data_IF_012319228841
#
_entry.id   IF_012319228841
#
_cell.length_a   1.000
_cell.length_b   1.000
_cell.length_c   1.000
_cell.angle_alpha   90.00
_cell.angle_beta   90.00
_cell.angle_gamma   90.00
#
_symmetry.space_group_name_H-M   'P 1'
#
loop_
_entity.id
_entity.type
_entity.pdbx_description
1 polymer ?
#
# COMPACT_ATOMS: atom_id res chain seq x y z
N UNK A 1 7.52 -16.24 -9.97
CA UNK A 1 7.73 -14.78 -8.71
C UNK A 1 8.88 -14.71 -8.08
N UNK A 2 10.18 -15.75 -8.12
CA UNK A 2 11.18 -15.76 -7.51
C UNK A 2 12.03 -14.78 -8.55
N UNK A 3 11.61 -15.28 -9.64
CA UNK A 3 12.01 -14.70 -11.24
C UNK A 3 11.36 -12.95 -11.56
N UNK A 4 10.32 -12.73 -11.20
CA UNK A 4 10.16 -11.48 -11.38
C UNK A 4 10.66 -10.20 -10.18
N UNK A 5 10.54 -10.70 -9.00
CA UNK A 5 11.41 -9.99 -7.95
C UNK A 5 12.85 -9.71 -8.36
N UNK A 6 13.54 -11.16 -8.81
CA UNK A 6 14.80 -10.71 -9.55
C UNK A 6 14.95 -10.20 -11.31
N UNK A 7 13.76 -9.78 -11.71
CA UNK A 7 13.76 -9.39 -13.35
C UNK A 7 14.54 -7.98 -13.12
N UNK A 8 15.84 -8.06 -14.12
CA UNK A 8 16.61 -6.95 -13.87
C UNK A 8 16.29 -6.25 -15.34
N UNK A 9 15.48 -6.71 -16.45
CA UNK A 9 15.47 -6.49 -17.64
C UNK A 9 14.47 -4.34 -17.63
N UNK A 10 15.41 -3.42 -17.97
CA UNK A 10 15.21 -2.32 -17.67
C UNK A 10 14.20 -1.51 -18.59
N UNK A 11 13.45 -2.23 -19.17
CA UNK A 11 12.24 -2.13 -19.91
C UNK A 11 10.71 -2.91 -19.20
N UNK A 12 11.00 -3.25 -17.77
CA UNK A 12 9.78 -4.05 -17.27
C UNK A 12 10.16 -3.48 -15.99
N UNK A 13 8.73 -2.78 -15.05
CA UNK A 13 8.07 -2.48 -13.81
C UNK A 13 7.54 -3.75 -13.49
N UNK A 14 9.10 -3.78 -12.14
CA UNK A 14 8.04 -4.96 -11.12
C UNK A 14 7.42 -4.03 -10.01
N UNK A 15 5.98 -4.25 -9.64
CA UNK A 15 5.10 -3.42 -8.76
C UNK A 15 4.49 -4.66 -8.02
N UNK A 16 5.27 -4.70 -6.40
CA UNK A 16 4.22 -5.21 -5.63
C UNK A 16 2.95 -4.71 -4.81
N UNK A 17 1.98 -4.47 -5.03
CA UNK A 17 0.55 -3.97 -4.89
C UNK A 17 -0.42 -4.49 -3.64
N UNK A 18 -0.37 -3.85 -2.69
CA UNK A 18 -1.61 -4.17 -1.69
C UNK A 18 -2.39 -3.18 -1.82
N UNK A 19 -3.72 -3.11 -0.65
CA UNK A 19 -4.48 -2.18 0.26
C UNK A 19 -3.96 -2.35 1.81
N UNK A 20 -3.41 -1.38 2.07
CA UNK A 20 -3.50 -0.76 3.88
C UNK A 20 -4.99 -0.32 3.67
N UNK A 21 -5.63 -1.35 4.30
CA UNK A 21 -7.20 -1.09 4.78
C UNK A 21 -7.44 -0.42 5.66
N UNK A 22 -8.63 0.01 6.26
CA UNK A 22 -9.06 0.37 7.01
C UNK A 22 -8.37 1.21 7.99
N UNK A 23 -7.37 2.42 7.76
CA UNK A 23 -7.00 2.82 8.46
C UNK A 23 -7.76 3.74 9.38
N UNK A 24 -7.64 2.99 10.73
CA UNK A 24 -8.67 4.46 11.93
C UNK A 24 -8.00 5.44 12.43
N UNK A 25 -8.29 6.57 11.95
CA UNK A 25 -7.99 7.95 12.56
C UNK A 25 -8.66 8.21 13.87
N UNK A 26 -7.65 7.34 14.87
CA UNK A 26 -8.33 7.96 16.60
C UNK A 26 -6.81 7.75 16.74
N UNK A 27 -6.80 8.00 18.40
CA UNK A 27 -5.91 8.20 19.20
C UNK A 27 -4.67 6.34 19.33
N UNK A 28 -4.17 6.37 18.82
CA UNK A 28 -3.62 4.98 18.35
C UNK A 28 -2.58 4.35 19.83
N UNK A 29 -3.24 3.57 20.64
CA UNK A 29 -2.03 3.05 21.60
C UNK A 29 -0.70 2.52 20.99
N UNK A 30 0.25 2.71 21.99
CA UNK A 30 1.41 2.07 21.75
C UNK A 30 2.18 2.08 23.02
N UNK A 31 3.63 1.79 22.47
CA UNK A 31 4.66 1.98 23.78
C UNK A 31 5.53 3.31 23.52
N UNK A 32 5.77 4.46 24.58
CA UNK A 32 6.61 5.23 24.85
C UNK A 32 7.77 5.13 26.35
N UNK A 33 9.04 5.21 25.54
CA UNK A 33 9.77 5.15 26.99
C UNK A 33 9.48 6.34 27.45
N UNK A 34 9.35 6.53 28.98
CA UNK A 34 9.10 7.50 29.93
C UNK A 34 9.51 7.08 31.31
N UNK A 35 9.67 8.14 31.76
CA UNK A 35 9.97 7.93 33.47
C UNK A 35 8.51 7.80 34.27
N UNK A 36 7.80 8.05 33.79
CA UNK A 36 6.52 8.08 34.93
C UNK A 36 5.70 6.74 34.59
N UNK A 37 4.96 6.30 35.27
CA UNK A 37 4.00 5.25 35.18
C UNK A 37 3.12 4.81 35.05
N UNK A 38 2.18 5.94 34.62
CA UNK A 38 0.57 5.66 34.25
C UNK A 38 0.59 6.95 32.86
N UNK A 39 0.25 6.20 32.09
CA UNK A 39 -0.72 6.20 30.66
C UNK A 39 -1.99 5.77 30.86
N UNK A 40 -3.02 6.70 30.94
CA UNK A 40 -4.49 6.29 30.87
C UNK A 40 -4.43 6.16 29.20
N UNK A 41 -5.16 5.31 28.78
CA UNK A 41 -5.58 5.52 27.86
C UNK A 41 -6.90 4.98 27.74
N UNK A 42 -7.83 5.44 27.48
CA UNK A 42 -9.37 5.03 27.57
C UNK A 42 -9.73 3.86 26.08
N UNK A 43 -10.36 3.21 27.19
CA UNK A 43 -10.53 1.54 26.05
C UNK A 43 -11.86 1.92 25.09
N UNK A 44 -12.18 2.93 24.77
CA UNK A 44 -12.72 3.45 23.48
C UNK A 44 -12.55 4.88 23.23
N UNK A 45 -11.88 4.79 21.76
CA UNK A 45 -11.22 5.58 20.90
C UNK A 45 -12.56 5.90 19.97
N UNK A 46 -12.85 6.75 19.66
CA UNK A 46 -14.13 7.75 19.02
C UNK A 46 -13.15 7.87 17.49
N UNK A 47 -13.50 6.79 16.57
CA UNK A 47 -13.24 7.11 15.55
C UNK A 47 -13.64 7.90 14.60
N UNK A 48 -12.90 8.92 13.98
CA UNK A 48 -12.96 10.63 13.83
C UNK A 48 -12.75 10.28 12.29
N UNK A 49 -12.54 9.63 11.52
CA UNK A 49 -12.41 9.00 10.01
C UNK A 49 -11.91 7.67 9.74
N UNK A 50 -11.81 7.07 8.50
CA UNK A 50 -11.28 5.48 7.90
C UNK A 50 -10.77 5.99 6.50
N UNK A 51 -9.80 5.67 6.77
CA UNK A 51 -8.89 5.62 5.01
C UNK A 51 -8.33 4.49 4.47
N UNK A 52 -8.74 3.93 2.99
CA UNK A 52 -8.50 3.42 2.15
C UNK A 52 -7.09 3.65 1.48
N UNK A 53 -5.85 2.78 1.84
CA UNK A 53 -4.78 3.16 1.00
C UNK A 53 -4.34 2.19 0.42
N UNK A 54 -4.42 2.02 -1.00
CA UNK A 54 -3.88 1.44 -2.15
C UNK A 54 -2.16 1.97 -2.30
N UNK A 55 -1.50 0.75 -2.22
CA UNK A 55 0.01 1.16 -2.50
C UNK A 55 0.56 0.03 -3.88
N UNK A 56 1.76 0.46 -4.27
CA UNK A 56 3.01 -0.11 -5.30
C UNK A 56 4.13 0.16 -4.51
N UNK A 57 4.67 -1.04 -4.51
CA UNK A 57 6.42 -0.83 -4.04
C UNK A 57 6.92 -1.29 -5.79
N UNK A 58 7.81 -0.31 -6.34
CA UNK A 58 8.03 -0.43 -7.22
C UNK A 58 10.15 -1.23 -6.93
N UNK A 59 9.51 -2.74 -7.08
CA UNK A 59 10.73 -3.79 -6.55
C UNK A 59 12.68 -3.39 -6.85
N UNK A 60 12.65 -2.53 -7.85
CA UNK A 60 13.86 -2.27 -8.48
C UNK A 60 14.67 -1.11 -7.48
N UNK A 61 13.53 0.19 -7.44
CA UNK A 61 13.97 1.35 -7.10
C UNK A 61 13.53 1.86 -5.37
N UNK A 62 12.72 0.80 -4.84
CA UNK A 62 12.09 1.35 -3.77
C UNK A 62 10.98 2.43 -3.82
N UNK A 63 10.74 3.01 -4.72
CA UNK A 63 9.95 3.54 -5.32
C UNK A 63 8.62 3.58 -4.61
N UNK A 64 7.76 4.03 -3.84
CA UNK A 64 6.89 3.74 -3.30
C UNK A 64 5.68 4.50 -4.08
N UNK A 65 4.42 3.94 -4.67
CA UNK A 65 3.24 4.28 -5.62
C UNK A 65 2.23 4.23 -4.13
N UNK A 66 1.60 5.39 -3.68
CA UNK A 66 0.69 5.17 -3.00
C UNK A 66 -0.59 6.16 -3.18
N UNK A 67 -1.79 5.85 -2.49
CA UNK A 67 -3.04 6.90 -2.92
C UNK A 67 -3.84 6.96 -1.83
N UNK A 68 -5.12 7.48 -1.79
CA UNK A 68 -6.15 7.80 -0.54
C UNK A 68 -7.52 7.78 -1.13
N UNK A 69 -8.09 7.08 -0.25
CA UNK A 69 -9.53 7.05 -0.62
C UNK A 69 -10.69 6.67 0.52
N UNK A 70 -11.70 6.89 0.56
CA UNK A 70 -12.62 6.83 1.40
C UNK A 70 -13.70 5.83 1.56
N UNK A 71 -13.06 4.96 0.58
CA UNK A 71 -13.96 3.98 0.57
C UNK A 71 -13.04 2.56 -0.71
N UNK A 72 -13.65 1.15 -0.16
CA UNK A 72 -12.99 0.22 -0.85
C UNK A 72 -14.09 -0.52 -2.28
N UNK A 73 -13.39 -0.56 -3.19
CA UNK A 73 -14.04 -1.19 -4.20
C UNK A 73 -13.00 -1.85 -5.40
N UNK A 74 -13.68 -2.42 -6.05
CA UNK A 74 -12.66 -2.93 -7.22
C UNK A 74 -12.22 -2.15 -8.32
N UNK A 75 -13.30 -1.14 -8.63
CA UNK A 75 -12.91 0.25 -9.39
C UNK A 75 -11.54 0.89 -8.88
N UNK A 76 -11.40 1.18 -7.60
CA UNK A 76 -10.35 1.56 -7.09
C UNK A 76 -9.02 0.96 -7.65
N UNK A 77 -9.13 -0.30 -7.50
CA UNK A 77 -7.59 -0.73 -7.89
C UNK A 77 -7.65 -0.44 -9.19
N UNK A 78 -8.86 -0.77 -10.31
CA UNK A 78 -8.68 -0.52 -11.67
C UNK A 78 -7.78 0.99 -11.87
N UNK A 79 -8.38 2.58 -11.16
CA UNK A 79 -7.63 3.74 -11.20
C UNK A 79 -6.41 3.60 -11.16
N UNK A 80 -5.86 2.82 -10.04
CA UNK A 80 -4.46 2.95 -9.13
C UNK A 80 -3.77 1.89 -10.52
N UNK A 81 -4.30 0.94 -11.35
CA UNK A 81 -3.24 0.24 -12.41
C UNK A 81 -3.28 1.18 -13.14
N UNK A 82 -4.09 1.98 -13.89
CA UNK A 82 -3.96 3.15 -14.87
C UNK A 82 -3.00 4.11 -14.80
N UNK A 83 -2.73 4.49 -12.84
CA UNK A 83 -2.07 5.83 -12.77
C UNK A 83 -0.77 5.21 -12.94
N UNK A 84 -0.22 3.67 -12.51
CA UNK A 84 0.32 2.87 -12.83
C UNK A 84 1.02 2.87 -14.57
N UNK A 85 -0.46 2.81 -15.67
CA UNK A 85 0.09 3.20 -16.86
C UNK A 85 0.79 4.50 -17.62
N UNK A 86 0.20 5.52 -17.16
CA UNK A 86 0.70 6.67 -17.23
C UNK A 86 1.78 7.02 -16.86
N UNK A 87 2.27 6.46 -15.50
CA UNK A 87 3.43 6.87 -14.87
C UNK A 87 4.56 6.16 -15.52
N UNK A 88 4.38 4.92 -16.46
CA UNK A 88 5.15 3.95 -17.21
C UNK A 88 4.85 3.65 -18.50
N UNK A 89 4.42 4.98 -19.71
CA UNK A 89 4.10 4.97 -21.02
C UNK A 89 4.27 4.12 -22.09
N UNK A 90 6.08 3.64 -21.84
CA UNK A 90 6.61 2.55 -22.33
C UNK A 90 7.35 1.83 -22.10
N UNK A 91 6.74 0.79 -20.63
CA UNK A 91 7.08 -0.12 -20.13
C UNK A 91 6.12 -1.25 -19.92
N UNK A 92 6.44 -2.73 -20.11
CA UNK A 92 5.91 -3.53 -19.27
C UNK A 92 5.84 -3.51 -17.66
N UNK A 93 4.46 -3.86 -17.10
CA UNK A 93 4.12 -3.41 -16.16
C UNK A 93 3.80 -4.88 -15.22
N UNK A 94 4.47 -5.68 -14.37
CA UNK A 94 4.42 -6.56 -13.77
C UNK A 94 3.95 -6.66 -12.53
N UNK A 95 2.77 -6.23 -11.85
CA UNK A 95 2.00 -6.29 -11.07
C UNK A 95 1.66 -7.70 -10.40
N UNK A 96 2.18 -7.57 -9.21
CA UNK A 96 2.35 -8.63 -8.25
C UNK A 96 1.22 -8.20 -7.12
N UNK A 97 0.22 -9.10 -7.28
CA UNK A 97 -0.88 -9.08 -6.40
C UNK A 97 -1.29 -10.42 -5.40
N UNK A 98 -1.64 -10.24 -4.18
CA UNK A 98 -2.19 -11.57 -3.58
C UNK A 98 -3.63 -12.56 -4.03
N UNK A 99 -3.71 -13.78 -3.57
CA UNK A 99 -4.65 -14.08 -4.29
C UNK A 99 -5.95 -13.75 -3.91
N UNK A 100 -6.36 -13.04 -3.39
CA UNK A 100 -7.48 -12.32 -3.22
C UNK A 100 -8.94 -12.31 -3.99
N UNK A 101 -10.07 -12.35 -4.05
CA UNK A 101 -10.81 -12.55 -4.54
C UNK A 101 -11.21 -11.30 -5.36
N UNK A 102 -10.95 -10.24 -4.68
CA UNK A 102 -11.55 -8.73 -4.92
C UNK A 102 -10.47 -8.00 -6.20
N UNK A 103 -9.31 -8.69 -6.41
CA UNK A 103 -8.52 -8.94 -7.66
C UNK A 103 -8.29 -9.84 -8.69
N UNK A 104 -9.60 -10.04 -8.41
CA UNK A 104 -10.56 -11.13 -9.28
C UNK A 104 -11.56 -10.58 -9.80
N UNK A 105 -11.96 -9.70 -9.74
CA UNK A 105 -13.40 -9.27 -10.14
C UNK A 105 -13.42 -9.69 -11.55
N UNK A 106 -14.89 -9.87 -12.21
CA UNK A 106 -15.10 -9.64 -13.58
C UNK A 106 -14.87 -8.09 -14.10
N UNK A 107 -14.68 -7.54 -13.86
CA UNK A 107 -14.71 -6.05 -14.04
C UNK A 107 -12.87 -5.86 -13.96
N UNK A 108 -11.80 -6.07 -13.64
CA UNK A 108 -10.69 -6.49 -13.67
C UNK A 108 -10.22 -6.99 -14.45
N UNK A 109 -10.60 -8.78 -14.75
CA UNK A 109 -10.63 -9.07 -16.04
C UNK A 109 -10.69 -8.78 -17.35
N UNK A 110 -12.12 -7.96 -17.52
CA UNK A 110 -12.03 -7.03 -18.69
C UNK A 110 -11.28 -6.29 -18.82
N UNK A 111 -10.82 -5.04 -17.74
CA UNK A 111 -10.19 -4.26 -18.05
C UNK A 111 -8.94 -4.48 -18.24
N UNK A 112 -8.07 -5.87 -17.76
CA UNK A 112 -6.66 -6.37 -17.97
C UNK A 112 -6.40 -6.87 -19.70
N UNK A 113 -7.83 -7.02 -19.61
CA UNK A 113 -7.99 -8.00 -21.71
C UNK A 113 -7.66 -6.68 -22.59
N UNK A 114 -7.82 -5.50 -22.28
CA UNK A 114 -7.45 -3.87 -22.98
C UNK A 114 -6.48 -3.43 -22.63
N UNK A 115 -5.62 -3.92 -21.75
CA UNK A 115 -4.16 -3.23 -20.97
C UNK A 115 -3.24 -4.43 -21.43
N UNK A 116 -2.61 -5.28 -22.63
CA UNK A 116 -1.65 -6.23 -22.66
C UNK A 116 -0.28 -5.76 -21.90
N UNK A 117 0.02 -4.26 -21.70
CA UNK A 117 1.21 -3.74 -21.08
C UNK A 117 1.41 -4.27 -19.36
N UNK A 118 0.06 -4.43 -19.10
CA UNK A 118 -0.28 -4.83 -17.55
C UNK A 118 -0.34 -6.15 -17.13
N UNK A 119 0.74 -6.84 -16.55
CA UNK A 119 0.37 -8.35 -16.67
C UNK A 119 0.16 -8.06 -14.98
N UNK A 120 -1.24 -9.13 -14.40
CA UNK A 120 -1.43 -9.47 -12.90
C UNK A 120 -0.82 -10.47 -12.90
N UNK A 121 0.10 -10.87 -11.63
CA UNK A 121 0.37 -11.31 -11.01
C UNK A 121 -0.01 -12.04 -9.64
N UNK A 122 -0.64 -13.25 -9.63
CA UNK A 122 -1.13 -13.52 -8.31
C UNK A 122 -0.40 -14.55 -7.71
N UNK A 123 0.24 -13.89 -6.20
CA UNK A 123 0.71 -14.91 -5.54
C UNK A 123 0.26 -16.21 -5.26
N UNK A 124 0.50 -17.27 -5.03
CA UNK A 124 -0.08 -18.23 -4.31
C UNK A 124 -0.86 -18.42 -3.28
N UNK A 125 -1.88 -18.74 -2.44
CA UNK A 125 -3.12 -19.01 -1.97
C UNK A 125 -2.12 -18.65 -0.54
N UNK A 126 -2.10 -18.27 0.60
CA UNK A 126 -1.60 -17.88 1.88
C UNK A 126 -0.34 -17.73 1.97
N UNK A 127 0.08 -16.80 0.71
CA UNK A 127 1.55 -16.41 0.66
C UNK A 127 1.90 -14.91 0.46
N UNK A 128 0.81 -14.21 1.61
CA UNK A 128 0.74 -12.49 1.41
C UNK A 128 2.26 -12.55 2.28
N UNK A 129 2.89 -12.99 2.93
CA UNK A 129 4.03 -12.91 2.86
C UNK A 129 5.17 -12.75 2.33
N UNK A 130 4.83 -12.68 1.20
CA UNK A 130 5.67 -13.00 -0.36
C UNK A 130 5.74 -11.63 -0.85
N UNK A 131 4.67 -10.88 -0.50
CA UNK A 131 4.16 -9.44 -1.21
C UNK A 131 4.63 -8.62 -0.53
N UNK A 132 5.92 -8.10 -0.75
CA UNK A 132 6.94 -6.86 -0.09
C UNK A 132 6.54 -5.77 -0.05
N UNK A 133 5.57 -5.30 -0.59
CA UNK A 133 4.54 -4.02 0.25
C UNK A 133 4.12 -3.82 1.56
N UNK A 134 3.95 -5.93 1.99
CA UNK A 134 3.47 -5.70 3.26
C UNK A 134 4.42 -5.05 4.21
N UNK A 135 5.48 -5.08 3.89
CA UNK A 135 7.03 -4.81 4.74
C UNK A 135 6.76 -3.60 4.76
N UNK A 136 6.83 -2.44 3.67
CA UNK A 136 6.13 -1.44 3.58
C UNK A 136 5.27 -0.82 4.13
N UNK A 137 4.18 -1.73 4.51
CA UNK A 137 3.20 -1.27 5.45
C UNK A 137 3.06 -1.34 7.13
N UNK A 138 4.32 -2.71 6.98
CA UNK A 138 4.79 -2.67 8.71
C UNK A 138 5.59 -1.68 8.95
N UNK A 139 6.72 -1.16 8.20
CA UNK A 139 7.10 0.45 8.70
C UNK A 139 6.18 1.02 8.69
N UNK A 140 5.75 1.81 7.89
CA UNK A 140 4.60 2.53 8.17
C UNK A 140 3.63 2.34 9.12
N UNK A 141 2.96 1.38 9.63
CA UNK A 141 2.52 1.41 10.65
C UNK A 141 3.43 2.03 12.25
N UNK A 142 4.58 1.17 12.31
CA UNK A 142 5.50 1.08 13.21
C UNK A 142 5.66 2.70 13.29
N UNK A 143 6.51 3.55 12.67
CA UNK A 143 6.61 4.52 12.60
C UNK A 143 5.64 6.26 12.39
N UNK A 144 4.76 5.75 12.05
CA UNK A 144 4.04 6.80 11.90
C UNK A 144 2.35 6.68 12.80
N UNK A 145 1.84 5.58 12.11
CA UNK A 145 0.38 5.02 12.79
C UNK A 145 -0.02 4.90 14.25
N UNK A 146 1.63 3.56 14.76
CA UNK A 146 1.89 3.60 16.34
C UNK A 146 2.05 4.85 17.24
N UNK A 147 1.66 5.09 18.20
CA UNK A 147 1.29 6.17 18.89
C UNK A 147 0.79 7.59 18.57
N UNK A 148 0.70 7.38 17.19
CA UNK A 148 -0.53 8.28 16.60
C UNK A 148 -1.59 9.36 17.19
N UNK A 149 -1.89 10.64 17.08
CA UNK A 149 -3.18 10.91 17.43
C UNK A 149 -3.65 12.20 16.38
N UNK A 150 -3.87 11.52 15.21
CA UNK A 150 -4.37 12.33 14.19
C UNK A 150 -6.00 13.13 14.93
N UNK A 151 -6.14 14.39 14.30
CA UNK A 151 -7.04 14.81 14.66
C UNK A 151 -8.33 15.08 13.50
N UNK A 152 -7.44 15.15 12.25
CA UNK A 152 -8.07 14.70 10.97
C UNK A 152 -7.53 13.81 9.99
N UNK A 153 -8.67 13.19 8.96
CA UNK A 153 -8.36 12.38 7.94
C UNK A 153 -7.28 13.00 6.90
N UNK A 154 -6.97 14.69 7.23
CA UNK A 154 -6.43 14.88 6.21
C UNK A 154 -4.83 15.47 6.92
N UNK A 155 -4.83 15.34 8.14
CA UNK A 155 -3.43 15.35 8.95
C UNK A 155 -2.62 14.02 8.68
N UNK A 156 -3.63 12.48 9.03
CA UNK A 156 -3.20 11.51 8.85
C UNK A 156 -2.58 11.42 7.09
N UNK A 157 -3.02 12.16 6.42
CA UNK A 157 -2.66 11.61 4.70
C UNK A 157 -1.22 12.71 4.68
N UNK A 158 -1.21 13.64 5.22
CA UNK A 158 -0.22 14.47 5.56
C UNK A 158 1.15 13.88 5.59
N UNK A 159 0.55 13.17 7.08
CA UNK A 159 2.06 12.70 7.89
C UNK A 159 2.39 11.67 7.30
N UNK A 160 1.65 10.60 6.54
CA UNK A 160 1.73 9.41 5.76
C UNK A 160 2.71 9.64 4.23
N UNK A 161 2.21 10.96 3.43
CA UNK A 161 2.76 11.40 2.53
C UNK A 161 4.32 11.88 2.70
N UNK A 162 4.17 12.63 3.92
CA UNK A 162 5.56 13.02 4.21
C UNK A 162 6.35 11.86 4.51
N UNK A 163 6.09 10.70 5.32
CA UNK A 163 7.16 9.62 5.52
C UNK A 163 7.68 9.12 4.47
N UNK A 164 6.47 8.96 3.15
CA UNK A 164 6.96 8.05 1.76
C UNK A 164 7.83 8.92 1.18
N UNK A 165 7.69 10.09 0.99
CA UNK A 165 8.66 11.27 0.46
C UNK A 165 9.74 11.05 0.79
N UNK A 166 9.39 11.19 1.85
CA UNK A 166 11.25 11.56 2.59
C UNK A 166 12.13 10.18 2.64
N UNK A 167 11.19 8.87 2.72
CA UNK A 167 12.29 7.59 2.70
C UNK A 167 12.08 6.64 1.27
N UNK A 168 11.43 7.38 0.56
CA UNK A 168 11.57 6.34 -0.70
C UNK A 168 12.68 6.45 -1.47
N UNK A 169 13.52 6.37 -0.90
CA UNK A 169 15.34 6.23 -1.44
C UNK A 169 15.88 4.80 -0.51
N UNK A 170 15.45 4.61 0.50
CA UNK A 170 16.10 3.72 1.57
C UNK A 170 15.84 2.24 1.87
N UNK A 171 15.00 2.26 1.25
CA UNK A 171 14.20 0.76 1.62
C UNK A 171 14.27 -0.21 0.40
N UNK A 172 15.41 -0.50 -0.63
CA UNK A 172 15.50 -1.57 -1.18
C UNK A 172 16.73 -2.66 -0.58
#
# INVERSE_FOLDING_TARGET
MRELYSNNNPNDVVISFDEKAKIAIKENSGSVYTKEKKVFYPSKQKVKGLLEMPAGLNVKNGKVHYWFYDWKNSFIVIECLEKLLIEYPDKEIYVIVDNWSAHKSYSIKVWNYFHPRLHLEYLPSNASFLNKIERVFSFLAKDVLQNSNFQTVREAIEKISNYFDKEGSIMV
#
